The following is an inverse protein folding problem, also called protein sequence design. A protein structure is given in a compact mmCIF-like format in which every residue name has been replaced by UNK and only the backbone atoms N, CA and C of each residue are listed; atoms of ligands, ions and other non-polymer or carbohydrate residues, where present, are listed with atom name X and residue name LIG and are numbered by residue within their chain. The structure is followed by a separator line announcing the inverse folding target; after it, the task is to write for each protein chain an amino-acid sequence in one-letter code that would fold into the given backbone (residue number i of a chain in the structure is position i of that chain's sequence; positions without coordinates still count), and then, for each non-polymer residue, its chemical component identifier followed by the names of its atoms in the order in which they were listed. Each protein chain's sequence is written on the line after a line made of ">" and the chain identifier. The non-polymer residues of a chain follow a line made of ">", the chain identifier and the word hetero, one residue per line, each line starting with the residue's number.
data_IF_129946691780
#
_entry.id   IF_129946691780
#
_cell.length_a   1.000
_cell.length_b   1.000
_cell.length_c   1.000
_cell.angle_alpha   90.00
_cell.angle_beta   90.00
_cell.angle_gamma   90.00
#
_symmetry.space_group_name_H-M   'P 1'
#
loop_
_entity.id
_entity.type
_entity.pdbx_description
1 polymer ?
#
# COMPACT_ATOMS: atom_id res chain seq x y z
N UNK A 1 -11.82 64.33 -0.77
CA UNK A 1 -12.45 63.39 -0.21
C UNK A 1 -13.00 62.03 -0.92
N UNK A 2 -12.95 61.17 -0.48
CA UNK A 2 -13.04 59.29 -1.58
C UNK A 2 -12.05 59.77 -2.67
N UNK A 3 -11.38 58.12 -2.45
CA UNK A 3 -9.97 57.79 -3.50
C UNK A 3 -10.78 57.17 -5.02
N UNK A 4 -10.17 57.74 -5.42
CA UNK A 4 -9.87 56.43 -6.89
C UNK A 4 -8.97 55.42 -7.07
N UNK A 5 -9.73 54.24 -7.40
CA UNK A 5 -9.12 53.49 -8.14
C UNK A 5 -9.93 51.83 -8.09
N UNK A 6 -10.85 51.70 -9.07
CA UNK A 6 -10.89 50.22 -9.62
C UNK A 6 -9.51 49.76 -10.34
N UNK A 7 -8.95 49.24 -9.82
CA UNK A 7 -7.17 49.15 -10.77
C UNK A 7 -7.81 47.69 -10.99
N UNK A 8 -7.52 47.36 -12.38
CA UNK A 8 -7.29 46.37 -13.60
C UNK A 8 -6.94 45.42 -12.32
N UNK A 9 -7.37 44.37 -12.10
CA UNK A 9 -7.32 42.67 -11.60
C UNK A 9 -6.71 41.93 -12.99
N UNK A 10 -5.27 42.55 -12.30
CA UNK A 10 -3.91 41.83 -13.48
C UNK A 10 -4.84 40.28 -13.39
N UNK A 11 -5.40 40.17 -14.73
CA UNK A 11 -5.24 38.63 -14.78
C UNK A 11 -3.54 37.82 -14.89
N UNK A 12 -3.18 37.44 -13.76
CA UNK A 12 -2.10 37.24 -14.31
C UNK A 12 -0.85 36.27 -12.66
N UNK A 13 -2.20 36.01 -11.76
CA UNK A 13 -2.25 35.13 -10.65
C UNK A 13 -3.36 33.83 -10.73
N UNK A 14 -3.47 32.67 -12.00
CA UNK A 14 -3.88 31.37 -11.51
C UNK A 14 -2.48 30.37 -11.02
N UNK A 15 -1.97 31.43 -10.06
CA UNK A 15 -1.49 30.47 -8.84
C UNK A 15 -2.56 29.82 -8.06
N UNK A 16 -2.87 28.69 -8.50
CA UNK A 16 -2.94 27.70 -7.10
C UNK A 16 -2.01 28.12 -6.52
N UNK A 17 -2.64 27.74 -5.10
CA UNK A 17 -1.80 27.34 -4.00
C UNK A 17 -0.83 26.12 -4.36
N UNK A 18 0.02 26.21 -4.59
CA UNK A 18 0.96 24.77 -5.24
C UNK A 18 1.78 24.98 -3.87
N UNK A 19 0.86 23.56 -3.33
CA UNK A 19 1.97 23.00 -2.25
C UNK A 19 3.38 22.72 -2.72
N UNK A 20 4.13 22.94 -2.59
CA UNK A 20 5.76 22.51 -2.89
C UNK A 20 5.67 21.24 -2.06
N UNK A 21 5.36 20.87 -3.48
CA UNK A 21 5.90 18.67 -3.44
C UNK A 21 7.05 18.33 -4.10
N UNK A 22 7.93 19.18 -4.24
CA UNK A 22 9.50 18.96 -5.38
C UNK A 22 9.70 17.78 -4.39
N UNK A 23 9.58 17.60 -3.07
CA UNK A 23 10.64 16.58 -2.18
C UNK A 23 10.02 15.46 -2.80
N UNK A 24 8.11 15.14 -2.39
CA UNK A 24 7.40 14.38 -2.38
C UNK A 24 7.40 13.35 -4.22
N UNK A 25 8.18 14.47 -4.86
CA UNK A 25 8.18 13.99 -6.68
C UNK A 25 9.22 13.58 -6.42
N UNK A 26 9.99 13.84 -6.04
CA UNK A 26 12.23 13.33 -6.08
C UNK A 26 11.71 11.89 -5.67
N UNK A 27 11.05 11.98 -4.36
CA UNK A 27 11.11 10.67 -3.43
C UNK A 27 10.55 9.34 -4.67
N UNK A 28 9.28 10.36 -4.90
CA UNK A 28 8.34 9.42 -5.85
C UNK A 28 9.09 8.64 -7.19
N UNK A 29 10.19 9.20 -7.55
CA UNK A 29 10.83 8.76 -9.28
C UNK A 29 11.97 7.72 -8.27
N UNK A 30 12.11 7.77 -7.45
CA UNK A 30 13.38 6.64 -6.51
C UNK A 30 12.90 5.39 -5.92
N UNK A 31 11.55 5.85 -5.41
CA UNK A 31 11.21 4.46 -4.95
C UNK A 31 10.23 3.44 -5.70
N UNK A 32 10.31 2.87 -7.01
CA UNK A 32 9.42 1.92 -7.58
C UNK A 32 8.56 0.71 -6.88
N UNK A 33 7.02 0.89 -6.87
CA UNK A 33 6.24 0.01 -6.10
C UNK A 33 5.22 -0.94 -7.11
N UNK A 34 5.50 -2.02 -7.42
CA UNK A 34 4.58 -2.44 -8.12
C UNK A 34 3.41 -2.83 -6.80
N UNK A 35 2.25 -2.60 -7.55
CA UNK A 35 0.96 -3.02 -6.71
C UNK A 35 0.21 -4.64 -7.54
N UNK A 36 0.34 -5.29 -6.47
CA UNK A 36 -0.86 -6.30 -7.11
C UNK A 36 -1.56 -6.83 -5.93
N UNK A 37 -2.73 -7.35 -6.37
CA UNK A 37 -4.70 -7.14 -5.94
C UNK A 37 -5.06 -7.70 -6.81
N UNK A 38 -5.05 -9.19 -5.96
CA UNK A 38 -6.14 -10.45 -5.99
C UNK A 38 -7.53 -10.17 -5.83
N UNK A 39 -8.33 -10.24 -6.87
CA UNK A 39 -9.92 -10.03 -6.47
C UNK A 39 -10.70 -11.36 -7.76
N UNK A 40 -11.47 -11.03 -8.16
CA UNK A 40 -12.84 -12.04 -8.57
C UNK A 40 -13.20 -11.66 -9.95
N UNK A 41 -13.67 -12.34 -10.87
CA UNK A 41 -14.33 -11.68 -11.52
C UNK A 41 -15.21 -11.01 -11.55
N UNK A 42 -16.37 -11.13 -10.52
CA UNK A 42 -17.37 -11.14 -9.93
C UNK A 42 -16.99 -9.46 -9.68
N UNK A 43 -16.16 -9.10 -9.55
CA UNK A 43 -15.52 -7.56 -8.57
C UNK A 43 -14.81 -6.45 -9.85
N UNK A 44 -14.93 -6.94 -11.20
CA UNK A 44 -14.04 -6.46 -11.93
C UNK A 44 -14.65 -5.12 -12.54
N UNK A 45 -16.30 -4.91 -12.73
CA UNK A 45 -16.98 -3.67 -12.68
C UNK A 45 -17.37 -2.88 -11.91
N UNK A 46 -16.58 -3.61 -10.30
CA UNK A 46 -17.77 -2.50 -9.17
C UNK A 46 -16.06 -2.46 -8.26
N UNK A 47 -15.29 -2.98 -7.73
CA UNK A 47 -14.39 -2.62 -6.59
C UNK A 47 -12.97 -2.19 -7.38
N UNK A 48 -12.82 -3.43 -8.22
CA UNK A 48 -11.34 -3.80 -9.50
C UNK A 48 -11.61 -1.76 -9.85
N UNK A 49 -12.54 -1.72 -10.62
CA UNK A 49 -12.51 -0.62 -11.46
C UNK A 49 -12.59 0.26 -10.31
N UNK A 50 -13.02 0.37 -9.32
CA UNK A 50 -12.89 1.94 -8.19
C UNK A 50 -11.45 1.73 -7.54
N UNK A 51 -10.95 0.83 -7.86
CA UNK A 51 -9.43 0.83 -7.42
C UNK A 51 -8.82 1.34 -8.35
N UNK A 52 -8.91 0.60 -9.80
CA UNK A 52 -8.03 1.57 -10.80
C UNK A 52 -8.64 2.89 -11.05
N UNK A 53 -9.92 3.50 -10.68
CA UNK A 53 -10.11 4.61 -11.05
C UNK A 53 -9.39 5.60 -9.65
N UNK A 54 -8.64 5.74 -8.69
CA UNK A 54 -8.56 5.75 -7.45
C UNK A 54 -7.13 5.48 -7.56
N UNK A 55 -6.68 4.66 -6.37
CA UNK A 55 -5.26 4.56 -5.70
C UNK A 55 -4.56 4.28 -6.53
N UNK A 56 -4.89 2.87 -7.06
CA UNK A 56 -3.58 2.49 -7.54
C UNK A 56 -2.69 2.50 -8.81
N UNK A 57 -3.44 4.21 -9.57
CA UNK A 57 -2.90 5.21 -10.22
C UNK A 57 -1.67 5.55 -10.11
N UNK A 58 -1.69 5.48 -8.63
CA UNK A 58 -0.24 6.08 -8.15
C UNK A 58 1.18 4.90 -7.73
N UNK A 59 0.83 3.96 -8.14
CA UNK A 59 1.66 2.92 -8.22
C UNK A 59 2.17 3.01 -9.27
N UNK A 60 3.83 2.77 -9.39
CA UNK A 60 4.63 2.95 -10.52
C UNK A 60 3.93 1.84 -11.96
N UNK A 61 3.74 0.50 -11.04
CA UNK A 61 2.97 -0.55 -12.14
C UNK A 61 1.85 -1.25 -10.99
N UNK A 62 1.08 -1.97 -11.70
CA UNK A 62 -0.12 -2.74 -11.25
C UNK A 62 -0.43 -3.64 -11.83
N UNK A 63 -1.03 -5.10 -11.22
CA UNK A 63 -1.79 -5.91 -11.91
C UNK A 63 -2.55 -6.13 -10.75
N UNK A 64 -3.70 -6.83 -11.30
CA UNK A 64 -5.14 -7.85 -10.63
C UNK A 64 -4.87 -8.82 -11.23
N UNK A 65 -5.20 -9.40 -10.38
CA UNK A 65 -5.48 -11.50 -10.00
C UNK A 65 -6.54 -11.98 -9.93
N UNK A 66 -7.07 -12.33 -11.38
CA UNK A 66 -8.69 -12.67 -11.44
C UNK A 66 -8.79 -14.63 -11.21
N UNK A 67 -9.67 -15.12 -11.00
CA UNK A 67 -10.22 -16.29 -11.80
C UNK A 67 -11.44 -16.23 -13.07
N UNK A 68 -10.90 -15.91 -14.27
CA UNK A 68 -11.40 -15.68 -15.36
C UNK A 68 -11.57 -16.73 -16.24
N UNK A 69 -12.94 -16.86 -17.08
CA UNK A 69 -12.49 -18.17 -18.22
C UNK A 69 -13.31 -17.35 -19.48
N UNK A 70 -12.67 -15.68 -19.53
CA UNK A 70 -13.06 -14.98 -20.43
C UNK A 70 -11.81 -14.09 -21.06
N UNK A 71 -11.06 -14.26 -21.55
CA UNK A 71 -9.83 -13.68 -22.41
C UNK A 71 -9.93 -12.19 -23.08
N UNK A 72 -10.51 -11.62 -22.37
CA UNK A 72 -10.95 -10.16 -23.27
C UNK A 72 -10.71 -9.51 -21.63
N UNK A 73 -9.81 -9.54 -21.05
CA UNK A 73 -9.48 -8.60 -20.02
C UNK A 73 -8.27 -7.60 -19.82
N UNK A 74 -8.37 -6.93 -19.22
CA UNK A 74 -7.41 -5.49 -19.78
C UNK A 74 -5.88 -6.14 -19.43
N UNK A 75 -4.76 -5.55 -20.02
CA UNK A 75 -3.48 -6.35 -19.88
C UNK A 75 -2.92 -6.07 -18.84
N UNK A 76 -3.56 -5.55 -17.33
CA UNK A 76 -3.45 -5.33 -16.36
C UNK A 76 -3.83 -6.28 -15.56
N UNK A 77 -4.87 -7.12 -16.09
CA UNK A 77 -5.84 -8.15 -15.04
C UNK A 77 -5.31 -9.77 -16.04
N UNK A 78 -4.78 -10.63 -14.89
CA UNK A 78 -4.25 -12.00 -15.63
C UNK A 78 -4.95 -13.04 -14.69
N UNK A 79 -5.25 -13.88 -15.54
CA UNK A 79 -5.63 -15.67 -14.94
C UNK A 79 -4.66 -16.38 -14.20
N UNK A 80 -4.66 -16.43 -13.08
CA UNK A 80 -3.77 -17.66 -12.42
C UNK A 80 -4.25 -18.85 -12.23
N UNK A 81 -5.70 -19.15 -13.33
CA UNK A 81 -6.10 -20.38 -12.79
C UNK A 81 -6.60 -21.03 -11.50
N UNK A 82 -6.65 -20.09 -10.43
CA UNK A 82 -7.04 -20.25 -8.85
C UNK A 82 -7.82 -20.23 -8.96
N UNK A 83 -8.83 -21.01 -8.48
CA UNK A 83 -10.63 -20.88 -8.01
C UNK A 83 -11.23 -19.57 -7.22
N UNK A 84 -11.90 -18.33 -7.43
CA UNK A 84 -12.49 -18.00 -7.13
C UNK A 84 -13.17 -18.31 -5.09
N UNK A 85 -12.68 -18.19 -4.47
CA UNK A 85 -13.28 -18.53 -2.58
C UNK A 85 -12.18 -17.69 -1.41
N UNK A 86 -13.11 -18.37 -0.82
CA UNK A 86 -12.19 -17.17 0.76
C UNK A 86 -11.38 -18.81 1.31
N UNK A 87 -11.78 -19.99 0.52
CA UNK A 87 -11.20 -21.15 0.88
C UNK A 87 -9.41 -21.30 -0.03
N UNK A 88 -9.64 -20.50 -1.30
CA UNK A 88 -8.36 -20.54 -2.13
C UNK A 88 -7.93 -18.92 -2.03
N UNK A 89 -7.65 -18.11 -1.00
CA UNK A 89 -7.26 -17.18 -1.23
C UNK A 89 -5.65 -17.11 -0.79
N UNK A 90 -5.17 -18.51 -0.05
CA UNK A 90 -3.62 -18.53 0.08
C UNK A 90 -2.98 -19.14 -0.85
N UNK A 91 -3.29 -19.97 -1.77
CA UNK A 91 -3.01 -21.27 -2.82
C UNK A 91 -2.99 -19.48 -4.13
N UNK A 92 -4.19 -18.38 -4.01
CA UNK A 92 -4.17 -17.35 -5.19
C UNK A 92 -3.06 -16.89 -5.06
N UNK A 93 -2.47 -16.39 -3.93
CA UNK A 93 -1.70 -14.98 -3.29
C UNK A 93 -0.19 -15.63 -3.50
N UNK A 94 0.08 -17.31 -3.01
CA UNK A 94 1.07 -17.52 -3.63
C UNK A 94 1.46 -17.76 -4.93
N UNK A 95 0.71 -18.01 -6.24
CA UNK A 95 0.01 -18.16 -7.20
C UNK A 95 0.91 -16.63 -7.93
N UNK A 96 0.19 -15.21 -7.31
CA UNK A 96 0.08 -14.13 -7.14
C UNK A 96 2.02 -13.88 -7.24
N UNK A 97 2.33 -14.20 -6.19
CA UNK A 97 3.79 -13.85 -5.99
C UNK A 97 4.76 -14.77 -7.04
N UNK A 98 4.50 -16.01 -7.10
CA UNK A 98 5.30 -16.56 -8.00
C UNK A 98 5.07 -15.92 -9.38
N UNK A 99 3.97 -15.13 -9.45
CA UNK A 99 3.75 -14.86 -11.30
C UNK A 99 4.66 -13.49 -11.03
N UNK A 100 4.20 -12.41 -10.29
CA UNK A 100 4.68 -11.13 -9.47
C UNK A 100 6.39 -11.17 -9.46
N UNK A 101 7.12 -12.53 -9.21
CA UNK A 101 8.64 -12.09 -9.34
C UNK A 101 9.45 -12.50 -10.50
N UNK A 102 8.55 -13.70 -11.13
CA UNK A 102 9.15 -14.15 -12.32
C UNK A 102 8.60 -12.72 -13.41
N UNK A 103 7.91 -12.25 -13.06
CA UNK A 103 7.28 -11.74 -14.42
C UNK A 103 8.08 -9.87 -14.24
N UNK A 104 7.91 -9.37 -12.88
CA UNK A 104 8.57 -8.72 -12.43
C UNK A 104 9.59 -7.95 -11.15
N UNK A 105 9.95 -9.31 -10.60
CA UNK A 105 11.21 -9.38 -9.63
C UNK A 105 12.31 -8.46 -10.12
N UNK A 106 12.55 -7.86 -11.36
CA UNK A 106 13.31 -7.04 -11.70
C UNK A 106 13.34 -5.69 -12.03
N UNK A 107 12.24 -5.34 -12.54
CA UNK A 107 11.25 -3.99 -12.68
C UNK A 107 10.83 -2.87 -11.63
N UNK A 108 10.42 -3.40 -10.63
CA UNK A 108 10.08 -2.74 -9.24
C UNK A 108 11.17 -3.04 -8.29
N UNK A 109 10.95 -2.01 -7.16
CA UNK A 109 12.56 -2.23 -5.53
C UNK A 109 11.15 -2.38 -4.72
N UNK A 110 9.73 -2.53 -5.01
CA UNK A 110 8.96 -2.59 -3.32
C UNK A 110 7.48 -3.25 -4.60
N UNK A 111 7.03 -4.22 -3.90
CA UNK A 111 6.10 -4.99 -4.37
C UNK A 111 4.20 -5.38 -3.06
N UNK A 112 3.48 -4.19 -3.19
CA UNK A 112 2.51 -4.32 -2.68
C UNK A 112 1.20 -5.13 -2.90
N UNK A 113 0.86 -5.44 -1.85
CA UNK A 113 -0.17 -6.44 -1.85
C UNK A 113 -1.38 -6.15 -1.06
N UNK A 114 -2.26 -5.41 -2.05
CA UNK A 114 -3.95 -4.32 -1.22
C UNK A 114 -4.54 -5.62 -2.22
N UNK A 115 -5.95 -5.55 -0.93
CA UNK A 115 -7.11 -6.26 -1.25
C UNK A 115 -7.69 -5.52 -2.34
N UNK A 116 -9.13 -5.82 -3.34
CA UNK A 116 -10.06 -5.06 -4.04
C UNK A 116 -11.04 -4.15 -2.71
N UNK A 117 -11.06 -4.39 -1.74
CA UNK A 117 -11.50 -3.46 -0.79
C UNK A 117 -10.28 -2.79 0.02
N UNK A 118 -9.38 -2.46 -0.39
CA UNK A 118 -8.44 -1.73 0.44
C UNK A 118 -7.93 -0.18 -0.37
N UNK A 119 -7.48 0.97 0.33
CA UNK A 119 -7.23 1.85 0.04
C UNK A 119 -5.91 2.52 0.50
N UNK A 120 -5.11 2.97 -0.58
CA UNK A 120 -3.96 3.39 -0.31
C UNK A 120 -3.45 4.38 -0.47
N UNK A 121 -2.63 5.15 0.38
CA UNK A 121 -1.85 6.45 -0.09
C UNK A 121 -0.65 6.27 -0.30
N UNK A 122 -0.23 5.65 -1.76
CA UNK A 122 0.92 5.29 -2.38
C UNK A 122 2.27 6.57 -1.89
N UNK A 123 1.96 7.69 -1.81
CA UNK A 123 2.87 8.81 -1.58
C UNK A 123 3.24 8.71 0.08
N UNK A 124 2.34 8.13 1.01
CA UNK A 124 2.95 8.20 2.32
C UNK A 124 3.65 6.80 2.38
N UNK A 125 3.33 5.37 1.81
CA UNK A 125 3.71 4.35 1.59
C UNK A 125 5.23 4.41 0.86
N UNK A 126 4.94 4.92 0.02
CA UNK A 126 7.17 5.21 -0.67
C UNK A 126 7.38 6.36 0.16
N UNK A 127 7.34 7.03 0.84
CA UNK A 127 7.86 7.72 2.23
C UNK A 127 8.22 6.78 3.10
N UNK A 128 7.74 5.95 3.61
CA UNK A 128 8.05 4.63 4.50
C UNK A 128 9.24 4.23 3.95
N UNK A 129 9.24 3.63 2.90
CA UNK A 129 9.81 2.66 2.11
C UNK A 129 11.24 3.54 1.46
N UNK A 130 11.48 4.60 1.72
CA UNK A 130 12.52 5.46 0.95
C UNK A 130 13.78 5.21 2.03
N UNK A 131 12.94 5.02 3.82
CA UNK A 131 13.87 4.55 4.82
C UNK A 131 14.66 2.99 4.76
N UNK A 132 14.05 2.33 3.96
CA UNK A 132 14.90 1.13 3.63
C UNK A 132 15.53 0.33 2.09
N UNK A 133 16.23 -0.54 2.64
CA UNK A 133 17.02 -0.84 1.23
C UNK A 133 16.25 -1.71 0.73
N UNK A 134 15.91 -1.64 -0.89
CA UNK A 134 14.77 -2.93 -1.25
C UNK A 134 16.21 -4.35 -1.57
N UNK A 135 17.30 -4.19 -1.56
CA UNK A 135 18.10 -4.88 -1.82
C UNK A 135 18.19 -5.45 -0.73
N UNK A 136 17.68 -5.23 0.75
CA UNK A 136 18.01 -6.48 2.11
C UNK A 136 16.20 -6.63 2.02
N UNK A 137 16.08 -8.09 3.20
CA UNK A 137 14.87 -8.60 3.17
C UNK A 137 13.89 -7.75 4.54
N UNK A 138 13.19 -7.09 3.29
CA UNK A 138 12.14 -6.15 3.97
C UNK A 138 10.75 -7.25 3.82
N UNK A 139 9.96 -7.25 5.44
CA UNK A 139 8.49 -7.04 5.21
C UNK A 139 8.18 -6.37 6.05
N UNK A 140 6.97 -5.00 5.23
CA UNK A 140 6.07 -4.41 6.32
C UNK A 140 4.67 -4.86 6.05
N UNK A 141 4.12 -4.33 6.97
CA UNK A 141 2.40 -4.18 7.13
C UNK A 141 2.00 -3.99 8.61
N UNK A 142 0.36 -3.90 8.66
CA UNK A 142 0.06 -4.38 9.81
C UNK A 142 0.69 -5.17 11.32
N UNK A 143 1.45 -5.15 12.45
CA UNK A 143 2.03 -5.48 13.04
C UNK A 143 0.50 -5.97 14.40
N UNK A 144 0.28 -7.18 14.39
CA UNK A 144 -0.75 -7.94 15.57
C UNK A 144 0.70 -8.31 16.50
N UNK A 145 0.14 -7.43 17.88
CA UNK A 145 1.10 -7.40 19.14
C UNK A 145 1.31 -8.85 19.44
N UNK A 146 0.46 -10.28 18.76
CA UNK A 146 0.77 -11.45 19.55
C UNK A 146 1.39 -12.31 18.33
N UNK A 147 2.57 -12.94 19.08
CA UNK A 147 3.49 -13.94 18.67
C UNK A 147 3.21 -15.09 17.96
N UNK A 148 3.80 -15.04 16.85
CA UNK A 148 4.06 -16.17 15.57
C UNK A 148 2.35 -16.09 14.94
N UNK A 149 1.42 -14.67 14.92
CA UNK A 149 0.78 -14.84 13.94
C UNK A 149 0.96 -13.44 13.15
N UNK A 150 2.52 -13.14 12.82
CA UNK A 150 2.51 -12.43 11.70
C UNK A 150 1.75 -12.65 10.44
N UNK A 151 0.71 -11.40 9.94
CA UNK A 151 0.19 -11.44 8.61
C UNK A 151 -0.63 -10.31 8.97
N UNK A 152 -0.36 -9.20 7.70
CA UNK A 152 -1.05 -7.86 7.58
C UNK A 152 -2.51 -7.99 7.31
N UNK A 153 -3.71 -8.55 8.18
CA UNK A 153 -5.01 -8.86 7.65
C UNK A 153 -5.56 -8.05 6.65
N UNK A 154 -5.84 -8.09 5.80
CA UNK A 154 -6.59 -7.00 5.14
C UNK A 154 -6.09 -5.73 4.81
N UNK A 155 -5.32 -5.47 5.68
CA UNK A 155 -4.27 -3.60 5.89
C UNK A 155 -3.33 -3.57 5.04
N UNK A 156 -3.08 -4.75 3.54
CA UNK A 156 -2.12 -4.71 3.30
C UNK A 156 -0.52 -5.01 3.27
N UNK A 157 0.14 -5.74 2.78
CA UNK A 157 1.71 -5.59 3.12
C UNK A 157 2.26 -5.28 1.79
N UNK A 158 3.90 -5.24 2.28
CA UNK A 158 4.40 -5.15 1.37
C UNK A 158 5.86 -5.68 1.79
N UNK A 159 6.58 -5.87 0.22
CA UNK A 159 7.28 -7.10 0.32
C UNK A 159 8.63 -6.12 -0.59
N UNK A 160 10.10 -5.99 -0.05
CA UNK A 160 11.36 -5.66 -0.85
C UNK A 160 11.70 -6.82 -2.02
N UNK A 161 12.00 -6.14 -2.83
CA UNK A 161 12.91 -7.27 -3.71
C UNK A 161 13.60 -8.56 -3.37
N UNK A 162 14.54 -8.18 -2.84
CA UNK A 162 14.94 -9.21 -1.40
C UNK A 162 13.84 -10.03 -1.00
N UNK A 163 13.03 -9.28 -0.17
CA UNK A 163 12.09 -10.30 0.31
C UNK A 163 11.67 -11.40 -1.02
N UNK A 164 11.05 -10.83 -1.37
CA UNK A 164 10.07 -11.82 -2.80
C UNK A 164 11.10 -12.90 -3.42
N UNK A 165 12.28 -12.45 -3.54
CA UNK A 165 13.41 -13.24 -3.78
C UNK A 165 13.23 -14.64 -3.16
N UNK A 166 13.57 -14.23 -1.73
CA UNK A 166 13.97 -15.38 -0.76
C UNK A 166 12.43 -15.89 -0.62
N UNK A 167 11.16 -15.51 -0.19
CA UNK A 167 10.17 -16.30 -0.66
C UNK A 167 9.69 -16.76 -1.78
N UNK A 168 10.49 -16.74 -2.89
CA UNK A 168 10.37 -17.36 -4.12
C UNK A 168 11.04 -18.69 -4.19
N UNK A 169 12.62 -18.49 -4.20
CA UNK A 169 13.36 -19.41 -4.34
C UNK A 169 13.46 -20.29 -2.88
N UNK A 170 13.37 -19.88 -1.74
CA UNK A 170 13.67 -20.83 -0.63
C UNK A 170 12.35 -21.07 0.15
N UNK A 171 11.09 -20.87 -0.18
CA UNK A 171 9.46 -20.90 0.17
C UNK A 171 9.06 -21.59 -0.78
N UNK A 172 8.37 -21.22 -1.63
CA UNK A 172 7.33 -21.13 -2.47
C UNK A 172 7.86 -22.33 -3.71
N UNK A 173 9.31 -22.15 -4.15
CA UNK A 173 9.53 -22.99 -5.23
C UNK A 173 9.94 -24.41 -4.39
N UNK A 174 10.23 -24.57 -3.38
CA UNK A 174 10.83 -25.81 -2.02
C UNK A 174 9.73 -26.39 -1.59
N UNK A 175 8.22 -25.46 -1.97
CA UNK A 175 7.29 -26.22 -1.45
C UNK A 175 7.36 -26.39 0.43
N UNK A 176 8.05 -25.33 0.58
CA UNK A 176 7.82 -24.85 2.09
C UNK A 176 6.53 -23.90 2.19
N UNK A 177 6.07 -23.42 1.68
CA UNK A 177 5.15 -22.27 2.16
C UNK A 177 2.99 -23.10 2.03
N UNK A 178 2.53 -23.16 3.39
CA UNK A 178 1.28 -23.59 2.94
C UNK A 178 0.01 -23.35 2.15
N UNK A 179 -0.21 -23.72 0.96
CA UNK A 179 -1.44 -23.27 0.33
C UNK A 179 -2.86 -23.13 1.00
N UNK A 180 -3.14 -23.23 1.98
CA UNK A 180 -4.42 -23.46 2.84
C UNK A 180 -4.61 -22.88 3.96
N UNK A 181 -5.53 -22.13 4.68
CA UNK A 181 -5.45 -21.46 5.60
C UNK A 181 -5.83 -20.01 5.11
N UNK A 182 -5.63 -19.16 6.46
CA UNK A 182 -5.92 -17.33 6.46
C UNK A 182 -4.75 -17.00 5.26
N UNK A 183 -4.81 -16.28 4.54
CA UNK A 183 -3.62 -16.15 3.60
C UNK A 183 -2.91 -15.37 4.12
N UNK A 184 -3.10 -14.64 4.82
CA UNK A 184 -2.03 -13.01 6.00
C UNK A 184 -1.71 -14.36 6.90
N UNK A 185 -1.92 -14.90 7.16
CA UNK A 185 -1.12 -15.80 8.64
C UNK A 185 -0.25 -16.42 7.55
N UNK A 186 -0.64 -17.15 6.63
CA UNK A 186 0.41 -18.61 5.92
C UNK A 186 1.65 -17.57 5.06
N UNK A 187 1.12 -16.48 4.25
CA UNK A 187 2.10 -15.55 4.16
C UNK A 187 2.96 -15.10 4.56
N UNK A 188 2.28 -14.83 6.01
CA UNK A 188 3.27 -14.20 6.74
C UNK A 188 4.58 -15.64 7.83
N UNK A 189 3.39 -16.78 8.12
CA UNK A 189 4.10 -17.87 8.61
C UNK A 189 5.52 -18.44 7.25
N UNK A 190 5.11 -18.75 6.28
CA UNK A 190 6.03 -18.26 5.12
C UNK A 190 7.50 -17.49 4.68
N UNK A 191 6.58 -16.48 5.23
CA UNK A 191 7.75 -15.33 5.17
C UNK A 191 9.47 -15.60 6.38
N UNK A 192 8.79 -15.79 7.61
CA UNK A 192 9.49 -16.27 8.90
C UNK A 192 9.84 -18.00 8.63
N UNK A 193 9.20 -18.73 7.87
CA UNK A 193 10.32 -20.05 7.45
C UNK A 193 11.51 -19.78 6.68
N UNK A 194 11.18 -18.59 6.10
CA UNK A 194 12.78 -18.39 5.09
C UNK A 194 13.36 -17.53 5.55
N UNK A 195 13.45 -17.18 6.89
CA UNK A 195 14.16 -16.19 7.89
C UNK A 195 13.98 -14.82 7.75
N UNK A 196 12.81 -14.37 7.61
CA UNK A 196 12.48 -12.76 7.37
C UNK A 196 11.18 -12.43 8.53
N UNK A 197 11.55 -11.57 9.14
CA UNK A 197 10.46 -10.94 10.52
C UNK A 197 9.85 -9.56 10.10
N UNK A 198 8.52 -9.52 10.56
CA UNK A 198 7.79 -8.14 10.49
C UNK A 198 8.94 -7.08 11.09
N UNK A 199 8.91 -5.80 9.93
CA UNK A 199 9.64 -4.88 10.57
C UNK A 199 8.48 -3.56 11.33
N UNK A 200 8.73 -2.97 12.06
CA UNK A 200 7.91 -1.74 12.82
C UNK A 200 7.64 -0.80 11.85
N UNK A 201 5.60 -0.42 11.25
CA UNK A 201 5.27 0.76 11.07
C UNK A 201 4.37 1.31 11.73
N UNK A 202 4.93 1.59 12.96
CA UNK A 202 4.59 2.65 13.56
C UNK A 202 5.19 3.86 13.77
N UNK A 203 4.56 4.33 13.87
CA UNK A 203 5.04 5.80 13.74
C UNK A 203 5.55 6.38 15.27
N UNK A 204 6.51 7.50 15.75
CA UNK A 204 7.17 7.79 16.72
C UNK A 204 6.56 7.94 17.86
N UNK A 205 5.19 7.86 17.70
CA UNK A 205 4.37 8.18 18.56
C UNK A 205 3.33 6.93 18.83
N UNK A 206 3.89 5.52 18.31
CA UNK A 206 3.58 4.42 18.29
C UNK A 206 1.90 4.30 17.85
N UNK A 207 1.67 5.61 16.85
CA UNK A 207 0.30 5.29 16.02
C UNK A 207 0.34 4.40 14.70
N UNK A 208 -0.42 3.86 14.29
CA UNK A 208 -0.75 2.51 13.10
C UNK A 208 -0.70 3.57 12.30
N UNK A 209 0.15 2.82 10.72
CA UNK A 209 -0.12 3.30 10.07
C UNK A 209 -0.43 2.48 8.67
N UNK A 210 -0.77 1.50 8.73
CA UNK A 210 -1.32 0.26 7.93
C UNK A 210 -2.78 -0.04 8.69
N UNK A 211 -3.81 0.24 8.87
CA UNK A 211 -5.03 0.47 9.26
C UNK A 211 -5.86 -1.16 8.69
N UNK A 212 -6.47 -2.21 10.05
CA UNK A 212 -7.21 -3.40 9.26
C UNK A 212 -8.30 -3.09 9.54
N UNK A 213 -8.59 -2.28 9.52
CA UNK A 213 -10.30 -1.62 9.45
C UNK A 213 -10.79 -0.76 9.01
N UNK A 214 -12.55 -0.03 8.92
CA UNK A 214 -12.58 0.94 7.56
C UNK A 214 -12.11 2.36 8.01
N UNK A 215 -11.90 3.35 7.30
CA UNK A 215 -11.32 4.37 7.77
C UNK A 215 -12.52 4.76 8.96
N UNK A 216 -13.53 4.94 8.76
CA UNK A 216 -14.65 5.44 9.96
C UNK A 216 -14.27 4.63 11.41
N UNK A 217 -13.63 4.21 11.51
CA UNK A 217 -13.02 2.85 12.96
C UNK A 217 -12.12 3.95 13.49
N UNK A 218 -11.36 4.92 12.06
CA UNK A 218 -9.79 4.97 12.79
C UNK A 218 -10.33 6.50 12.56
N UNK A 219 -11.13 7.42 13.70
CA UNK A 219 -11.15 8.56 13.69
C UNK A 219 -10.75 9.54 15.06
N UNK A 220 -10.30 10.04 15.32
CA UNK A 220 -9.93 10.93 16.70
C UNK A 220 -8.50 11.25 16.80
N UNK A 221 -7.83 12.05 17.94
CA UNK A 221 -6.77 12.92 17.46
C UNK A 221 -5.70 12.03 18.01
N UNK A 222 -5.56 10.69 18.64
CA UNK A 222 -5.11 9.71 19.24
C UNK A 222 -4.69 8.45 18.33
N UNK A 223 -5.65 8.49 17.91
CA UNK A 223 -5.88 7.19 16.87
C UNK A 223 -4.73 6.85 15.67
N UNK A 224 -4.21 7.57 15.18
CA UNK A 224 -3.58 7.50 13.45
C UNK A 224 -2.72 8.27 13.16
N UNK A 225 -1.83 7.87 12.85
CA UNK A 225 -0.71 8.42 12.53
C UNK A 225 -1.41 9.38 11.19
N UNK A 226 -0.52 11.02 10.94
CA UNK A 226 -0.80 11.59 10.04
C UNK A 226 -0.15 11.12 8.36
N UNK A 227 0.46 10.22 8.79
CA UNK A 227 1.08 9.56 7.54
C UNK A 227 0.39 7.84 7.49
N UNK A 228 -0.55 7.79 7.65
CA UNK A 228 -1.70 7.11 7.40
C UNK A 228 -1.49 6.27 5.93
N UNK A 229 -1.47 5.25 5.79
CA UNK A 229 -0.78 4.63 4.42
C UNK A 229 -1.76 3.50 4.44
N UNK A 230 -2.71 2.75 4.73
CA UNK A 230 -3.53 1.92 4.46
C UNK A 230 -4.52 1.74 5.48
N UNK A 231 -5.83 1.33 4.24
CA UNK A 231 -7.46 1.13 5.54
C UNK A 231 -7.68 0.11 4.70
N UNK A 232 -8.58 -0.74 5.58
CA UNK A 232 -9.34 -1.96 5.16
C UNK A 232 -10.61 -2.10 4.67
N UNK A 233 -11.79 -2.92 3.97
CA UNK A 233 -12.97 -2.73 4.07
C UNK A 233 -13.57 -1.39 3.44
N UNK A 234 -12.60 -0.47 2.61
CA UNK A 234 -13.35 0.60 2.14
C UNK A 234 -14.07 0.11 0.39
N UNK A 235 -15.30 0.49 0.32
CA UNK A 235 -16.16 0.52 -0.32
C UNK A 235 -15.85 1.22 -1.47
N UNK A 236 -16.42 0.60 -3.07
CA UNK A 236 -15.90 1.67 -4.16
C UNK A 236 -16.28 3.02 -3.96
N UNK A 237 -17.91 3.26 -3.18
CA UNK A 237 -17.69 4.89 -3.07
C UNK A 237 -17.03 5.26 -2.01
N UNK A 238 -16.59 5.25 -0.99
CA UNK A 238 -15.92 5.41 -0.04
C UNK A 238 -13.97 5.63 -0.49
N UNK A 239 -13.53 4.57 -1.77
CA UNK A 239 -12.89 4.90 -2.34
C UNK A 239 -12.79 5.94 -2.91
N UNK A 240 -13.70 7.03 -3.61
CA UNK A 240 -13.48 8.17 -4.42
C UNK A 240 -13.81 9.00 -3.07
N UNK A 241 -14.61 8.91 -2.44
CA UNK A 241 -15.10 10.18 -1.29
C UNK A 241 -13.43 10.39 -0.70
N UNK A 242 -12.48 9.39 -0.31
CA UNK A 242 -11.36 9.10 0.14
C UNK A 242 -10.27 10.20 -0.83
N UNK A 243 -10.43 9.15 -2.10
CA UNK A 243 -9.21 9.97 -3.11
C UNK A 243 -10.30 11.72 -3.07
N UNK A 244 -11.28 12.17 -3.59
CA UNK A 244 -11.45 12.92 -3.69
C UNK A 244 -11.36 14.03 -2.99
N UNK A 245 -11.39 13.54 -1.55
CA UNK A 245 -10.90 14.53 -0.16
C UNK A 245 -9.25 14.68 -0.54
N UNK A 246 -8.34 13.54 -0.39
CA UNK A 246 -6.77 13.79 -0.66
C UNK A 246 -6.24 14.12 -1.86
N UNK A 247 -7.00 14.07 -2.39
CA UNK A 247 -6.23 14.58 -4.47
C UNK A 247 -7.17 16.11 -5.16
N UNK A 248 -8.74 15.85 -4.57
CA UNK A 248 -8.89 16.52 -5.31
C UNK A 248 -9.54 18.25 -4.31
N UNK A 249 -8.94 18.13 -2.85
CA UNK A 249 -9.54 19.09 -2.18
C UNK A 249 -8.17 19.81 -2.03
N UNK A 250 -8.19 20.89 -1.00
CA UNK A 250 -7.20 21.91 -0.94
C UNK A 250 -7.84 22.78 0.72
N UNK A 251 -6.60 22.19 1.68
CA UNK A 251 -7.37 23.22 2.92
C UNK A 251 -6.69 24.49 3.49
N UNK A 252 -6.65 25.49 2.91
CA UNK A 252 -6.08 26.28 2.66
C UNK A 252 -5.26 26.74 4.58
N UNK A 253 -4.26 27.02 4.62
CA UNK A 253 -3.72 27.33 5.82
C UNK A 253 -2.99 26.15 6.23
N UNK A 254 -3.28 24.99 6.08
CA UNK A 254 -2.36 23.77 6.29
C UNK A 254 -1.72 23.29 5.99
N UNK A 255 -0.42 23.46 7.16
CA UNK A 255 0.55 23.34 7.12
C UNK A 255 1.59 21.91 7.78
N UNK A 256 1.72 21.03 6.77
CA UNK A 256 2.37 19.47 7.39
C UNK A 256 3.58 20.30 7.82
N UNK A 257 3.92 19.75 9.16
CA UNK A 257 5.47 20.16 9.61
C UNK A 257 6.22 19.01 9.24
N UNK A 258 6.73 19.13 7.84
CA UNK A 258 7.82 18.23 7.04
C UNK A 258 9.17 17.70 8.06
N UNK A 259 9.90 18.72 8.81
CA UNK A 259 10.44 18.46 10.08
C UNK A 259 9.83 17.51 10.80
N UNK A 260 8.97 17.87 11.57
CA UNK A 260 8.29 16.60 12.65
C UNK A 260 7.98 15.33 11.49
N UNK A 261 7.75 15.47 10.58
CA UNK A 261 7.45 13.84 9.78
C UNK A 261 8.84 13.27 9.37
N UNK A 262 9.74 14.09 8.80
CA UNK A 262 11.44 12.82 8.48
C UNK A 262 11.85 12.29 10.07
N UNK A 263 11.17 12.83 11.17
CA UNK A 263 11.76 12.02 12.78
C UNK A 263 9.96 11.03 12.54
N UNK A 264 9.24 11.18 12.16
CA UNK A 264 8.00 10.12 12.15
C UNK A 264 8.25 8.61 12.27
N UNK A 265 9.49 7.95 11.49
CA UNK A 265 9.18 6.48 11.67
C UNK A 265 10.80 5.68 12.39
N UNK A 266 10.24 5.12 12.96
CA UNK A 266 11.54 4.52 14.18
C UNK A 266 12.69 3.86 13.03
N UNK A 267 14.03 4.66 13.11
CA UNK A 267 14.67 4.08 12.26
C UNK A 267 15.15 2.38 12.15
N UNK A 268 15.58 2.40 11.02
CA UNK A 268 15.58 0.25 10.44
C UNK A 268 16.84 0.26 11.86
N UNK A 269 16.71 -0.47 12.99
CA UNK A 269 17.18 -0.91 13.76
C UNK A 269 17.13 -0.84 15.48
N UNK A 270 16.38 0.22 15.87
CA UNK A 270 16.05 0.82 17.28
C UNK A 270 14.46 -0.13 17.19
N UNK A 271 14.23 -1.24 17.65
CA UNK A 271 13.19 -1.92 18.27
C UNK A 271 13.06 -1.38 19.96
N UNK A 272 12.50 -0.92 20.34
CA UNK A 272 12.54 -0.47 21.40
C UNK A 272 11.91 -1.95 22.70
N UNK A 273 13.01 -2.14 23.56
CA UNK A 273 12.58 -3.47 24.31
C UNK A 273 11.42 -3.71 23.96
N UNK A 274 11.15 -5.15 23.94
CA UNK A 274 9.33 -5.21 24.07
C UNK A 274 9.12 -5.50 25.96
N UNK A 275 8.96 -4.50 26.68
CA UNK A 275 8.56 -4.42 28.28
C UNK A 275 7.03 -5.22 27.94
#
# INVERSE_FOLDING_TARGET
>A
MLPRRLSLINARFLTSVMIDESAARALHRQVRVLCWIPSTEKQLNSKVRAVNDTWVKRCDGHVFFVDTQHHNASSDVIELGVKDGRGHLTDKSVAALAYVYEKYGKDYDWFLKGDDDAYVVVENLKFLLSHYNPNTPVYLGHLYKWHLREGSGGASYVLSREALRLLNVNGIRRNKCRLTGHEDVEIGRCLHTVGMSSHNTLDRFGRETFHPLNPSTHIGADCCSQLSISFHKVNPDLMRVVDHLLYRTSVYGRNLDMKSLQLHFIEPGIVPPLE
#
